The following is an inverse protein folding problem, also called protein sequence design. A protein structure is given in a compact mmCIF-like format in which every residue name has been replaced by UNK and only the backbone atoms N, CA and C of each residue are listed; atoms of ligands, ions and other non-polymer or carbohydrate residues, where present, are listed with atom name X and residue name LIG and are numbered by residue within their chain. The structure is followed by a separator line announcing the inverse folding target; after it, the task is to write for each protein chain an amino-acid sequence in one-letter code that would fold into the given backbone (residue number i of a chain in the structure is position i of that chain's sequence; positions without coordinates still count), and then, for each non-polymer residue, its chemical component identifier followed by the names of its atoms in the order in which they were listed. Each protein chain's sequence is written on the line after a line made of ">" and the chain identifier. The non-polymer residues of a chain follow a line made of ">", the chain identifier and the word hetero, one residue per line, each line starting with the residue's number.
data_IF_650880971288
#
_entry.id   IF_650880971288
#
_cell.length_a   1.000
_cell.length_b   1.000
_cell.length_c   1.000
_cell.angle_alpha   90.00
_cell.angle_beta   90.00
_cell.angle_gamma   90.00
#
_symmetry.space_group_name_H-M   'P 1'
#
loop_
_entity.id
_entity.type
_entity.pdbx_description
1 polymer ?
#
# COMPACT_ATOMS: atom_id res chain seq x y z
N UNK A 1 31.33 -9.26 1.54
CA UNK A 1 30.92 -9.73 0.32
C UNK A 1 31.55 -8.79 -1.23
N UNK A 2 31.89 -9.26 -2.08
CA UNK A 2 32.74 -8.21 -3.11
C UNK A 2 31.67 -7.61 -3.36
N UNK A 3 31.46 -6.16 -3.59
CA UNK A 3 30.48 -5.26 -4.21
C UNK A 3 30.47 -5.08 -5.59
N UNK A 4 29.87 -5.44 -5.86
CA UNK A 4 29.04 -5.82 -6.96
C UNK A 4 29.39 -4.58 -7.70
N UNK A 5 29.62 -4.08 -9.41
CA UNK A 5 29.57 -2.96 -9.74
C UNK A 5 28.38 -2.47 -10.06
N UNK A 6 27.61 -1.66 -9.40
CA UNK A 6 26.69 -0.97 -10.22
C UNK A 6 25.83 -1.05 -11.60
N UNK A 7 25.02 -1.24 -11.99
CA UNK A 7 24.92 -1.24 -13.43
C UNK A 7 23.66 -0.78 -13.63
N UNK A 8 23.31 0.28 -14.39
CA UNK A 8 22.15 1.44 -14.15
C UNK A 8 21.28 0.63 -16.03
N UNK A 9 22.15 -0.26 -16.85
CA UNK A 9 21.37 -1.11 -17.50
C UNK A 9 20.03 -2.04 -17.31
N UNK A 10 20.44 -2.49 -15.86
CA UNK A 10 19.94 -3.57 -15.27
C UNK A 10 18.38 -3.02 -14.62
N UNK A 11 18.09 -1.40 -14.33
CA UNK A 11 17.15 -0.63 -14.39
C UNK A 11 15.99 -0.87 -15.49
N UNK A 12 16.59 -0.80 -17.04
CA UNK A 12 16.16 -1.02 -18.29
C UNK A 12 14.43 -1.62 -18.02
N UNK A 13 14.14 -2.72 -17.61
CA UNK A 13 12.88 -3.46 -17.52
C UNK A 13 11.75 -2.58 -17.00
N UNK A 14 12.51 -2.06 -15.66
CA UNK A 14 11.06 -0.81 -15.30
C UNK A 14 11.12 0.08 -16.01
N UNK A 15 11.94 0.77 -16.05
CA UNK A 15 11.88 2.11 -16.86
C UNK A 15 11.21 1.89 -17.94
N UNK A 16 11.76 0.68 -18.79
CA UNK A 16 10.79 0.41 -20.38
C UNK A 16 9.04 -0.11 -19.77
N UNK A 17 8.96 -0.52 -18.92
CA UNK A 17 7.52 -0.49 -18.33
C UNK A 17 6.79 0.12 -17.94
N UNK A 18 7.51 1.60 -17.14
CA UNK A 18 7.13 2.98 -17.11
C UNK A 18 6.60 3.46 -18.15
N UNK A 19 7.51 3.99 -18.99
CA UNK A 19 7.36 4.42 -20.35
C UNK A 19 6.36 3.67 -20.84
N UNK A 20 6.56 2.55 -21.32
CA UNK A 20 5.05 2.14 -22.05
C UNK A 20 3.80 2.48 -20.88
N UNK A 21 3.53 1.70 -20.03
CA UNK A 21 2.64 2.33 -19.15
C UNK A 21 1.81 3.44 -19.46
N UNK A 22 2.64 4.72 -19.09
CA UNK A 22 2.40 6.09 -19.41
C UNK A 22 2.41 6.32 -20.92
N UNK A 23 3.21 6.23 -21.80
CA UNK A 23 2.53 6.31 -23.36
C UNK A 23 1.60 6.13 -23.42
N UNK A 24 1.29 4.37 -23.41
CA UNK A 24 0.15 3.73 -23.84
C UNK A 24 -0.87 4.31 -23.19
N UNK A 25 -1.38 4.85 -21.84
CA UNK A 25 -2.40 5.51 -21.05
C UNK A 25 -2.93 6.56 -21.69
N UNK A 26 -1.50 7.70 -22.25
CA UNK A 26 -1.78 9.09 -22.60
C UNK A 26 -2.42 8.84 -24.11
N UNK A 27 -1.84 8.10 -24.69
CA UNK A 27 -2.43 8.07 -26.19
C UNK A 27 -3.37 7.44 -26.15
N UNK A 28 -3.68 6.40 -25.50
CA UNK A 28 -5.35 5.72 -25.45
C UNK A 28 -6.40 6.34 -24.67
N UNK A 29 -6.13 7.50 -23.83
CA UNK A 29 -6.75 8.60 -22.84
C UNK A 29 -7.34 7.29 -21.97
N UNK A 30 -6.79 6.04 -22.06
CA UNK A 30 -7.50 4.90 -20.54
C UNK A 30 -6.35 4.26 -20.17
N UNK A 31 -6.08 4.06 -18.97
CA UNK A 31 -5.10 3.55 -18.44
C UNK A 31 -5.24 2.14 -18.53
N UNK A 32 -6.44 1.76 -18.21
CA UNK A 32 -7.08 0.34 -18.35
C UNK A 32 -6.55 -0.60 -19.88
N UNK A 33 -6.70 0.51 -21.24
CA UNK A 33 -6.60 0.26 -22.50
C UNK A 33 -5.03 -1.14 -22.48
N UNK A 34 -4.09 -1.12 -21.80
CA UNK A 34 -3.10 -2.24 -21.88
C UNK A 34 -3.11 -2.53 -20.57
N UNK A 35 -3.56 -4.38 -20.09
CA UNK A 35 -3.44 -4.26 -18.45
C UNK A 35 -1.80 -4.17 -18.01
N UNK A 36 -2.22 -4.13 -17.09
CA UNK A 36 -0.43 -3.99 -15.83
C UNK A 36 0.71 -5.49 -16.59
N UNK A 37 -0.23 -6.15 -16.31
CA UNK A 37 0.16 -7.38 -16.66
C UNK A 37 0.97 -8.17 -17.66
N UNK A 38 0.37 -7.91 -18.74
CA UNK A 38 1.13 -7.54 -20.32
C UNK A 38 1.99 -7.09 -20.55
N UNK A 39 2.23 -5.65 -19.54
CA UNK A 39 3.23 -4.87 -20.01
C UNK A 39 4.43 -5.34 -18.95
N UNK A 40 4.49 -6.03 -17.74
CA UNK A 40 4.68 -6.78 -16.63
C UNK A 40 5.47 -8.06 -17.81
N UNK A 41 4.82 -8.57 -18.08
CA UNK A 41 5.33 -9.87 -18.87
C UNK A 41 6.76 -9.00 -20.38
N UNK A 42 6.69 -7.84 -20.86
CA UNK A 42 7.24 -7.78 -21.68
C UNK A 42 8.47 -7.35 -21.22
N UNK A 43 8.54 -6.28 -19.96
CA UNK A 43 9.42 -6.03 -18.78
C UNK A 43 10.56 -7.26 -18.37
N UNK A 44 9.18 -8.17 -18.12
CA UNK A 44 10.50 -10.18 -18.13
C UNK A 44 11.04 -10.36 -19.36
N UNK A 45 10.78 -10.44 -20.22
CA UNK A 45 10.93 -10.88 -21.39
C UNK A 45 12.51 -10.05 -21.72
N UNK A 46 12.19 -8.16 -21.64
CA UNK A 46 13.78 -7.74 -21.71
C UNK A 46 14.74 -7.90 -20.52
N UNK A 47 14.46 -8.26 -19.27
CA UNK A 47 15.26 -8.53 -17.97
C UNK A 47 16.26 -9.86 -18.31
N UNK A 48 15.25 -10.77 -19.05
CA UNK A 48 15.84 -12.09 -19.77
C UNK A 48 17.01 -12.01 -20.91
N UNK A 49 16.17 -10.91 -21.34
CA UNK A 49 17.54 -10.83 -22.99
C UNK A 49 18.66 -10.15 -22.32
N UNK A 50 18.62 -9.45 -21.32
CA UNK A 50 19.71 -8.30 -21.13
C UNK A 50 21.06 -9.06 -20.38
N UNK A 51 21.89 -9.13 -20.57
CA UNK A 51 23.50 -9.69 -20.45
C UNK A 51 23.22 -10.80 -20.95
N UNK A 52 23.51 -11.12 -21.79
CA UNK A 52 23.72 -12.58 -22.84
C UNK A 52 24.89 -13.30 -21.77
N UNK A 53 25.45 -12.82 -21.51
CA UNK A 53 27.03 -13.69 -20.67
C UNK A 53 26.31 -14.13 -19.14
N UNK A 54 25.28 -13.85 -18.89
CA UNK A 54 24.48 -14.61 -17.79
C UNK A 54 23.67 -15.55 -17.88
N UNK A 55 23.77 -16.69 -17.36
CA UNK A 55 23.21 -17.95 -18.52
C UNK A 55 21.49 -17.59 -18.14
N UNK A 56 20.83 -18.25 -18.73
CA UNK A 56 19.20 -18.21 -18.75
C UNK A 56 19.16 -18.65 -17.67
N UNK A 57 19.48 -20.13 -16.83
CA UNK A 57 19.59 -20.47 -15.75
C UNK A 57 19.72 -20.12 -14.33
N UNK A 58 20.88 -18.97 -14.30
CA UNK A 58 21.21 -17.97 -13.67
C UNK A 58 19.59 -16.98 -13.21
N UNK A 59 19.29 -16.29 -14.68
CA UNK A 59 18.42 -15.46 -14.32
C UNK A 59 16.78 -15.61 -14.11
N UNK A 60 16.45 -17.57 -14.51
CA UNK A 60 15.50 -17.60 -13.53
C UNK A 60 15.45 -18.02 -12.24
N UNK A 61 16.86 -18.84 -11.79
CA UNK A 61 16.72 -18.50 -9.87
C UNK A 61 16.56 -17.41 -10.22
N UNK A 62 17.39 -15.90 -10.08
CA UNK A 62 16.86 -14.53 -9.73
C UNK A 62 15.72 -14.40 -9.29
N UNK A 63 14.87 -14.55 -10.62
CA UNK A 63 13.40 -14.52 -10.91
C UNK A 63 12.81 -15.53 -9.57
N UNK A 64 12.82 -16.93 -9.57
CA UNK A 64 12.01 -17.33 -8.87
C UNK A 64 12.45 -16.95 -7.26
N UNK A 65 13.56 -16.16 -6.87
CA UNK A 65 14.08 -15.93 -5.74
C UNK A 65 13.38 -14.70 -5.21
N UNK A 66 13.19 -13.61 -6.07
CA UNK A 66 12.40 -12.25 -6.25
C UNK A 66 11.11 -13.15 -6.43
N UNK A 67 10.12 -13.42 -6.89
CA UNK A 67 8.97 -13.68 -6.87
C UNK A 67 8.47 -14.68 -5.64
N UNK A 68 9.67 -15.69 -5.14
CA UNK A 68 9.18 -16.38 -3.69
C UNK A 68 9.71 -15.59 -2.69
N UNK A 69 10.06 -14.52 -2.89
CA UNK A 69 10.50 -13.69 -0.92
C UNK A 69 8.95 -13.93 -0.21
N UNK A 70 9.34 -14.04 1.02
CA UNK A 70 8.36 -13.96 2.18
C UNK A 70 6.72 -13.07 1.86
N UNK A 71 7.59 -11.76 1.62
CA UNK A 71 6.54 -11.01 1.81
C UNK A 71 5.24 -10.49 0.81
N UNK A 72 6.03 -11.36 -0.22
CA UNK A 72 5.12 -11.54 -1.54
C UNK A 72 4.36 -12.47 -1.73
N UNK A 73 4.58 -13.81 -1.14
CA UNK A 73 3.89 -14.92 -1.09
C UNK A 73 2.68 -14.74 0.20
N UNK A 74 2.96 -13.77 1.10
CA UNK A 74 2.19 -12.96 2.30
C UNK A 74 1.46 -12.22 1.64
N UNK A 75 1.69 -11.06 0.81
CA UNK A 75 0.70 -10.37 0.28
C UNK A 75 -0.48 -10.86 -0.26
N UNK A 76 0.10 -12.50 -1.66
CA UNK A 76 -0.44 -13.05 -2.26
C UNK A 76 -1.81 -13.97 -1.29
N UNK A 77 -1.81 -14.72 -0.29
CA UNK A 77 -2.47 -15.15 0.95
C UNK A 77 -3.21 -14.31 1.12
N UNK A 78 -2.70 -12.94 1.56
CA UNK A 78 -3.93 -11.54 1.86
C UNK A 78 -4.47 -11.51 0.96
N UNK A 79 -4.35 -11.30 -0.51
CA UNK A 79 -5.11 -10.99 -1.33
C UNK A 79 -6.68 -12.11 -1.34
N UNK A 80 -5.73 -13.15 -1.54
CA UNK A 80 -6.82 -14.27 -1.90
C UNK A 80 -8.27 -14.32 -0.84
N UNK A 81 -7.41 -14.61 0.81
CA UNK A 81 -8.29 -14.31 1.66
C UNK A 81 -9.35 -12.90 1.74
N UNK A 82 -8.65 -12.02 1.41
CA UNK A 82 -9.60 -10.32 1.53
C UNK A 82 -10.84 -10.85 0.15
N UNK A 83 -10.47 -11.03 -1.49
CA UNK A 83 -11.18 -11.61 -2.16
C UNK A 83 -12.39 -12.56 -1.53
N UNK A 84 -11.86 -13.29 -0.90
CA UNK A 84 -13.19 -14.49 -0.51
C UNK A 84 -13.97 -13.38 0.60
N UNK A 85 -13.20 -12.82 1.53
CA UNK A 85 -14.06 -12.07 2.66
C UNK A 85 -14.85 -10.82 1.56
N UNK A 86 -14.37 -10.59 1.04
CA UNK A 86 -15.22 -9.46 0.33
C UNK A 86 -16.65 -9.54 -0.37
N UNK A 87 -16.04 -11.08 -1.24
CA UNK A 87 -17.34 -11.64 -2.15
C UNK A 87 -18.44 -12.37 -1.28
N UNK A 88 -18.11 -12.32 -0.02
CA UNK A 88 -18.98 -12.98 0.62
C UNK A 88 -19.85 -11.94 1.55
N UNK A 89 -19.25 -10.90 1.77
CA UNK A 89 -19.77 -9.55 2.38
C UNK A 89 -20.51 -9.33 1.80
N UNK A 90 -20.20 -9.05 -0.06
CA UNK A 90 -21.55 -8.81 -0.72
C UNK A 90 -22.40 -9.88 -1.30
N UNK A 91 -22.43 -10.98 -1.07
CA UNK A 91 -23.08 -11.57 -1.41
C UNK A 91 -24.13 -12.03 -0.17
N UNK A 92 -23.88 -11.73 0.74
CA UNK A 92 -24.66 -11.80 2.21
C UNK A 92 -25.35 -10.42 2.51
N UNK A 93 -25.42 -9.27 1.55
CA UNK A 93 -25.81 -8.26 1.81
C UNK A 93 -25.00 -7.33 2.93
N UNK A 94 -24.09 -7.78 3.56
CA UNK A 94 -23.35 -7.12 4.82
C UNK A 94 -22.61 -5.87 4.04
N UNK A 95 -21.59 -5.93 3.06
CA UNK A 95 -21.79 -4.60 2.40
C UNK A 95 -22.36 -3.75 2.30
N UNK A 96 -23.72 -3.72 1.65
CA UNK A 96 -24.69 -2.71 1.57
C UNK A 96 -25.72 -2.46 3.04
N UNK A 97 -25.30 -3.30 3.45
CA UNK A 97 -26.28 -3.22 5.51
C UNK A 97 -24.83 -2.30 6.21
N UNK A 98 -23.59 -2.46 5.90
CA UNK A 98 -22.51 -1.60 6.17
C UNK A 98 -22.21 -0.37 5.65
N UNK A 99 -23.14 0.06 4.30
CA UNK A 99 -22.98 1.41 3.79
C UNK A 99 -24.12 1.76 4.48
N UNK A 100 -25.02 1.44 4.43
CA UNK A 100 -26.80 1.77 4.74
C UNK A 100 -26.33 2.29 5.81
N UNK A 101 -25.82 2.02 6.81
CA UNK A 101 -25.54 1.98 8.42
C UNK A 101 -24.75 3.30 8.61
N UNK A 102 -23.53 3.43 7.73
CA UNK A 102 -22.59 4.55 7.65
C UNK A 102 -23.43 5.51 7.07
N UNK A 103 -24.20 5.21 6.28
CA UNK A 103 -24.44 6.59 5.07
C UNK A 103 -25.91 7.39 6.46
N UNK A 104 -26.54 6.58 6.80
CA UNK A 104 -27.39 7.30 8.07
C UNK A 104 -27.10 7.78 9.08
N UNK A 105 -25.91 7.64 9.31
CA UNK A 105 -25.20 8.18 10.68
C UNK A 105 -24.40 8.72 10.62
N UNK A 106 -23.20 9.15 9.72
CA UNK A 106 -22.47 10.06 9.17
C UNK A 106 -22.59 11.36 8.42
N UNK A 107 -22.83 12.10 8.98
CA UNK A 107 -22.91 13.44 7.71
C UNK A 107 -22.07 13.15 6.66
N UNK A 108 -23.24 13.51 5.43
CA UNK A 108 -23.06 13.38 4.14
C UNK A 108 -21.36 13.64 3.67
N UNK A 109 -21.26 15.29 4.01
CA UNK A 109 -20.17 15.71 3.98
C UNK A 109 -19.10 15.29 4.55
N UNK A 110 -19.28 14.43 5.69
CA UNK A 110 -18.00 13.78 6.61
C UNK A 110 -17.56 12.28 5.94
N UNK A 111 -18.23 11.81 4.63
CA UNK A 111 -18.00 10.25 4.74
C UNK A 111 -16.64 9.96 4.35
N UNK A 112 -15.82 10.62 2.82
CA UNK A 112 -14.42 10.59 2.70
C UNK A 112 -13.73 10.64 3.88
N UNK A 113 -13.81 11.77 4.73
CA UNK A 113 -13.08 12.10 6.00
C UNK A 113 -12.97 11.14 6.66
N UNK A 114 -14.12 9.95 7.09
CA UNK A 114 -14.61 9.44 7.80
C UNK A 114 -13.67 8.02 7.24
N UNK A 115 -13.53 7.64 6.39
CA UNK A 115 -13.09 6.30 5.42
C UNK A 115 -11.91 6.74 6.11
N UNK A 116 -10.99 7.81 5.76
CA UNK A 116 -9.67 8.25 5.97
C UNK A 116 -9.69 7.83 7.20
N UNK A 117 -10.41 8.66 8.27
CA UNK A 117 -9.94 8.20 9.73
C UNK A 117 -10.14 6.77 10.15
N UNK A 118 -10.93 5.88 9.57
CA UNK A 118 -11.23 4.56 9.90
C UNK A 118 -10.32 3.78 9.18
N UNK A 119 -9.71 4.04 8.06
CA UNK A 119 -8.05 3.28 7.78
C UNK A 119 -7.51 3.97 8.47
N UNK A 120 -6.78 5.16 9.15
CA UNK A 120 -5.33 5.12 9.77
C UNK A 120 -5.88 4.14 11.30
N UNK A 121 -6.72 4.09 11.60
CA UNK A 121 -7.41 3.29 12.94
C UNK A 121 -7.34 1.92 12.57
N UNK A 122 -7.30 1.14 11.85
CA UNK A 122 -7.48 0.17 11.54
C UNK A 122 -6.33 -0.20 10.84
N UNK A 123 -5.90 -0.10 10.27
CA UNK A 123 -3.94 0.35 10.21
C UNK A 123 -3.24 0.48 10.88
N UNK A 124 -2.96 1.17 11.81
CA UNK A 124 -2.27 1.29 13.00
C UNK A 124 -2.42 0.27 13.90
N UNK A 125 -3.94 -0.16 13.71
CA UNK A 125 -4.31 -1.73 14.75
C UNK A 125 -3.59 -2.62 14.21
N UNK A 126 -3.93 -3.19 12.95
CA UNK A 126 -3.46 -4.29 11.81
C UNK A 126 -2.07 -4.01 11.58
N UNK A 127 -1.29 -3.27 11.37
CA UNK A 127 0.37 -3.12 11.07
C UNK A 127 0.50 -3.17 9.81
N UNK A 128 -0.55 -3.24 8.68
CA UNK A 128 -0.43 -3.79 7.57
C UNK A 128 -1.65 -2.47 6.69
N UNK A 129 -1.23 -2.06 5.69
CA UNK A 129 -1.48 -1.36 4.77
C UNK A 129 -2.47 -1.70 3.65
N UNK A 130 -2.14 -2.85 3.40
CA UNK A 130 -2.61 -3.85 2.43
C UNK A 130 -3.84 -4.33 2.95
N UNK A 131 -3.64 -4.90 4.14
CA UNK A 131 -4.90 -5.55 4.72
C UNK A 131 -6.02 -4.60 5.13
N UNK A 132 -5.66 -3.24 5.33
CA UNK A 132 -6.49 -2.26 5.65
C UNK A 132 -6.99 -2.23 4.69
N UNK A 133 -6.76 -2.06 3.36
CA UNK A 133 -7.33 -1.57 2.13
C UNK A 133 -8.33 -2.59 1.80
N UNK A 134 -7.68 -4.21 1.59
CA UNK A 134 -8.77 -4.91 1.35
C UNK A 134 -10.06 -4.81 1.89
N UNK A 135 -9.97 -4.50 3.56
CA UNK A 135 -10.99 -4.70 4.01
C UNK A 135 -11.81 -3.52 3.84
N UNK A 136 -11.53 -2.27 3.57
CA UNK A 136 -12.30 -1.27 3.42
C UNK A 136 -12.87 -1.12 2.42
N UNK A 137 -12.31 -1.28 1.10
CA UNK A 137 -12.27 -0.86 -0.44
C UNK A 137 -13.77 -1.63 -0.53
N UNK A 138 -14.23 -2.75 -0.45
CA UNK A 138 -15.51 -3.28 -0.99
C UNK A 138 -16.62 -2.18 -0.63
N UNK A 139 -16.55 -1.84 0.42
CA UNK A 139 -17.20 -1.25 1.39
C UNK A 139 -17.39 0.55 0.44
N UNK A 140 -15.98 1.03 0.00
CA UNK A 140 -15.61 1.90 -0.81
C UNK A 140 -16.86 1.87 -2.15
N UNK A 141 -16.53 1.16 -2.49
CA UNK A 141 -17.12 0.61 -3.92
C UNK A 141 -18.57 0.85 -4.04
N UNK A 142 -19.26 0.07 -3.00
CA UNK A 142 -20.72 -0.25 -3.10
C UNK A 142 -21.28 1.18 -2.59
N UNK A 143 -20.75 2.56 -1.71
CA UNK A 143 -21.18 3.44 -1.58
C UNK A 143 -21.32 4.40 -2.98
N UNK A 144 -20.66 4.05 -4.04
CA UNK A 144 -20.88 4.58 -5.58
C UNK A 144 -22.58 4.05 -6.43
N UNK A 145 -22.90 3.61 -5.36
CA UNK A 145 -24.18 3.34 -5.81
C UNK A 145 -25.58 4.20 -5.08
N UNK A 146 -25.14 4.43 -3.99
CA UNK A 146 -25.53 6.05 -3.44
C UNK A 146 -25.13 7.40 -3.77
N UNK A 147 -23.44 7.26 -3.80
CA UNK A 147 -23.15 8.42 -4.38
C UNK A 147 -22.36 8.51 -5.48
N UNK A 148 -23.00 8.61 -6.70
CA UNK A 148 -21.93 8.37 -7.67
C UNK A 148 -20.73 9.42 -8.00
N UNK A 149 -19.81 8.96 -8.46
CA UNK A 149 -18.78 9.68 -8.36
C UNK A 149 -17.56 9.42 -7.46
N UNK A 150 -17.87 9.13 -6.00
CA UNK A 150 -17.44 8.98 -5.00
C UNK A 150 -16.13 7.45 -5.00
N UNK A 151 -16.41 6.53 -5.61
CA UNK A 151 -15.52 5.64 -5.41
C UNK A 151 -14.02 5.74 -5.23
N UNK A 152 -13.39 6.62 -6.51
CA UNK A 152 -12.15 7.07 -7.09
C UNK A 152 -11.44 7.84 -5.53
N UNK A 153 -12.39 9.02 -5.01
CA UNK A 153 -11.80 9.90 -3.57
C UNK A 153 -11.65 9.16 -2.15
N UNK A 154 -12.88 8.02 -2.26
CA UNK A 154 -13.42 7.26 -1.27
C UNK A 154 -11.57 6.19 -0.91
N UNK A 155 -11.31 5.57 -2.07
CA UNK A 155 -10.39 4.76 -2.37
C UNK A 155 -9.28 5.69 -2.22
N UNK A 156 -8.77 6.67 -2.62
CA UNK A 156 -7.87 7.68 -2.06
C UNK A 156 -7.81 7.51 -0.63
N UNK A 157 -8.73 8.05 0.00
CA UNK A 157 -8.94 8.05 1.73
C UNK A 157 -8.52 6.77 2.05
N UNK A 158 -8.96 5.54 1.93
CA UNK A 158 -8.73 4.77 2.22
C UNK A 158 -7.01 4.20 2.12
N UNK A 159 -6.53 4.05 0.90
CA UNK A 159 -5.03 4.53 1.19
C UNK A 159 -4.37 4.95 1.98
N UNK A 160 -4.67 6.43 1.69
CA UNK A 160 -3.88 7.45 2.27
C UNK A 160 -3.99 7.00 3.69
N UNK A 161 -5.00 6.84 4.22
CA UNK A 161 -5.18 6.11 5.89
C UNK A 161 -4.65 4.94 6.15
N UNK A 162 -4.71 3.99 5.45
CA UNK A 162 -3.89 2.74 5.89
C UNK A 162 -2.20 3.04 5.48
N UNK A 163 -1.66 4.58 4.78
CA UNK A 163 -0.77 4.38 5.05
C UNK A 163 -0.39 5.51 6.22
N UNK A 164 -1.05 5.97 6.46
CA UNK A 164 -0.90 6.42 8.18
C UNK A 164 -0.61 5.19 8.87
N UNK A 165 -0.98 4.06 8.51
CA UNK A 165 -1.01 2.82 9.68
C UNK A 165 0.44 2.60 9.36
N UNK A 166 0.95 2.37 8.30
CA UNK A 166 2.22 1.83 7.95
C UNK A 166 3.53 2.67 9.02
N UNK A 167 2.92 4.12 9.02
CA UNK A 167 3.96 5.12 9.30
C UNK A 167 4.04 5.03 10.98
N UNK A 168 3.15 4.90 11.28
CA UNK A 168 2.56 4.80 13.09
C UNK A 168 2.52 3.60 13.89
N UNK A 169 1.92 2.65 13.11
CA UNK A 169 1.94 1.08 13.90
C UNK A 169 3.20 1.14 14.26
N UNK A 170 3.13 0.25 15.69
CA UNK A 170 4.40 0.27 16.21
C UNK A 170 4.84 -1.57 15.99
N UNK A 171 3.47 -2.48 15.01
CA UNK A 171 3.43 -3.91 14.27
C UNK A 171 3.54 -3.87 12.94
N UNK A 172 3.67 -2.38 12.13
CA UNK A 172 4.18 -2.71 11.25
C UNK A 172 5.52 -2.94 10.76
N UNK A 173 5.56 -3.32 9.35
CA UNK A 173 6.69 -4.34 8.54
C UNK A 173 7.65 -2.84 8.28
N UNK A 174 7.20 -2.27 8.07
CA UNK A 174 7.93 -0.45 7.89
C UNK A 174 8.73 -0.03 9.03
N UNK A 175 7.68 -0.15 9.80
CA UNK A 175 8.10 0.61 11.05
C UNK A 175 9.34 -0.75 12.08
N UNK A 176 9.42 -1.70 11.86
CA UNK A 176 9.68 -2.91 12.31
C UNK A 176 11.39 -2.42 11.39
N UNK A 177 11.44 -2.81 10.32
CA UNK A 177 12.40 -2.76 9.27
C UNK A 177 13.18 -1.44 9.76
N UNK A 178 12.63 -0.37 9.59
CA UNK A 178 13.29 1.23 9.86
C UNK A 178 14.15 1.18 10.97
N UNK A 179 13.53 0.73 12.03
CA UNK A 179 14.06 0.16 13.22
C UNK A 179 15.21 -0.39 13.76
N UNK A 180 15.03 -1.61 13.41
CA UNK A 180 16.03 -2.93 13.58
C UNK A 180 17.19 -2.44 12.44
N UNK A 181 16.62 -1.89 11.29
CA UNK A 181 18.16 -1.57 10.53
C UNK A 181 19.23 -0.60 11.12
N UNK A 182 18.33 0.69 11.92
CA UNK A 182 19.07 1.81 12.56
C UNK A 182 19.24 1.68 14.13
N UNK A 183 18.75 0.08 14.86
CA UNK A 183 19.47 0.09 15.96
C UNK A 183 18.89 1.17 16.70
N UNK A 184 17.25 1.59 16.70
CA UNK A 184 16.40 2.07 17.19
C UNK A 184 15.52 2.07 17.95
N UNK A 185 15.31 1.71 19.05
CA UNK A 185 13.72 1.89 19.63
C UNK A 185 12.49 2.11 19.30
N UNK A 186 10.87 1.70 18.96
CA UNK A 186 10.15 1.94 18.23
C UNK A 186 9.43 3.15 18.67
N UNK A 187 10.04 3.34 20.46
CA UNK A 187 9.01 4.56 20.81
C UNK A 187 9.76 5.83 20.54
N UNK A 188 10.89 5.96 20.21
CA UNK A 188 11.54 6.80 19.52
C UNK A 188 11.34 7.10 18.18
N UNK A 189 11.38 6.27 17.64
CA UNK A 189 11.07 6.51 16.44
C UNK A 189 9.71 6.99 16.30
N UNK A 190 8.74 6.33 17.02
CA UNK A 190 7.36 6.77 16.47
C UNK A 190 7.32 8.65 16.71
N UNK A 191 7.77 8.47 18.08
CA UNK A 191 7.74 10.14 18.49
C UNK A 191 8.36 11.01 17.34
N UNK A 192 9.30 10.72 16.25
CA UNK A 192 9.90 11.40 15.43
C UNK A 192 8.83 11.67 14.43
N UNK A 193 8.33 10.27 13.82
CA UNK A 193 8.00 10.07 13.06
C UNK A 193 6.61 11.17 13.20
N UNK A 194 6.08 11.14 14.14
CA UNK A 194 4.95 11.51 14.91
C UNK A 194 4.61 13.10 14.61
N UNK A 195 5.73 13.87 14.48
CA UNK A 195 5.52 15.14 14.43
C UNK A 195 5.36 15.78 12.58
N UNK A 196 5.98 14.50 11.53
CA UNK A 196 6.17 14.71 10.52
C UNK A 196 4.68 14.28 9.69
N UNK A 197 3.96 13.37 10.28
CA UNK A 197 2.88 12.57 9.84
C UNK A 197 1.61 13.37 10.55
N UNK A 198 1.69 13.67 11.34
CA UNK A 198 0.45 14.38 12.04
C UNK A 198 -0.37 15.63 11.17
N UNK A 199 0.98 16.86 11.07
CA UNK A 199 0.30 17.32 10.41
C UNK A 199 -0.25 17.30 8.82
N UNK A 200 0.72 16.43 7.94
CA UNK A 200 -0.06 15.67 7.13
C UNK A 200 -1.92 15.00 7.24
N UNK A 201 -1.55 14.17 8.25
CA UNK A 201 -2.80 13.57 8.44
C UNK A 201 -4.45 14.73 8.66
N UNK A 202 -3.70 15.84 9.78
CA UNK A 202 -4.71 16.73 9.87
C UNK A 202 -5.40 17.48 8.38
N UNK A 203 -4.29 18.03 7.88
CA UNK A 203 -4.67 19.11 6.60
C UNK A 203 -5.55 17.81 5.22
N UNK A 204 -4.93 16.41 5.62
CA UNK A 204 -6.08 15.60 4.30
C UNK A 204 -7.30 15.25 5.36
N UNK A 205 -8.04 15.46 6.01
CA UNK A 205 -8.79 15.34 7.03
C UNK A 205 -9.40 16.54 6.12
N UNK A 206 -9.19 17.70 6.15
CA UNK A 206 -9.57 18.85 6.11
C UNK A 206 -9.96 18.49 4.37
N UNK A 207 -8.82 18.17 3.71
CA UNK A 207 -9.22 18.61 2.03
C UNK A 207 -10.19 17.20 1.95
N UNK A 208 -10.32 16.27 2.47
CA UNK A 208 -11.10 15.02 2.24
C UNK A 208 -12.59 15.74 2.48
N UNK A 209 -12.97 16.50 3.80
CA UNK A 209 -14.11 16.99 3.90
C UNK A 209 -14.39 18.01 3.14
N UNK A 210 -13.61 18.92 2.56
CA UNK A 210 -13.88 19.99 1.41
C UNK A 210 -14.24 19.00 0.11
N UNK A 211 -13.44 18.08 -0.27
CA UNK A 211 -13.50 18.19 -1.47
C UNK A 211 -14.73 16.26 -1.58
N UNK A 212 -15.11 15.78 -0.30
CA UNK A 212 -16.56 15.64 -0.14
C UNK A 212 -17.95 16.32 -1.01
N UNK A 213 -17.23 17.93 -0.35
CA UNK A 213 -18.32 18.92 -0.65
C UNK A 213 -19.49 18.64 -2.24
N UNK A 214 -18.69 18.12 -2.82
CA UNK A 214 -17.95 18.37 -4.32
C UNK A 214 -18.72 17.41 -5.46
N UNK A 215 -19.51 16.27 -3.81
CA UNK A 215 -20.21 14.70 -4.53
C UNK A 215 -21.86 14.96 -4.57
N UNK A 216 -22.35 14.38 -5.17
CA UNK A 216 -24.03 15.01 -5.03
C UNK A 216 -24.65 14.06 -4.35
N UNK A 217 -24.62 14.16 -3.03
CA UNK A 217 -25.23 14.01 -2.05
C UNK A 217 -26.89 14.09 -1.62
N UNK A 218 -27.28 14.65 -2.43
CA UNK A 218 -28.87 15.21 -2.76
C UNK A 218 -29.90 13.48 -2.52
N UNK A 219 -29.22 12.32 -3.70
CA UNK A 219 -30.01 11.11 -3.09
C UNK A 219 -30.31 10.25 -2.14
N UNK A 220 -29.22 11.19 -0.91
CA UNK A 220 -29.04 10.51 0.57
C UNK A 220 -29.69 10.53 1.11
N UNK A 221 -30.91 12.09 1.31
CA UNK A 221 -31.72 12.51 2.00
C UNK A 221 -33.16 12.10 1.82
N UNK A 222 -33.14 11.29 0.90
CA UNK A 222 -34.19 10.64 0.30
C UNK A 222 -34.88 9.27 0.38
N UNK A 223 -33.87 8.71 0.77
CA UNK A 223 -33.80 6.97 1.05
C UNK A 223 -33.70 6.47 2.66
N UNK A 224 -35.17 5.90 2.72
CA UNK A 224 -34.82 5.12 3.96
C UNK A 224 -34.17 4.19 3.90
N UNK A 225 -33.14 4.06 4.59
CA UNK A 225 -31.55 3.02 4.12
C UNK A 225 -32.15 1.97 5.28
N UNK A 226 -32.36 0.98 4.95
CA UNK A 226 -32.72 -0.18 5.57
C UNK A 226 -31.26 -1.33 5.65
N UNK A 227 -30.86 -1.44 7.00
CA UNK A 227 -29.35 -1.97 6.89
C UNK A 227 -29.81 -3.19 8.33
N UNK A 228 -29.20 -4.43 8.18
CA UNK A 228 -29.42 -5.40 9.14
C UNK A 228 -27.91 -5.28 9.92
N UNK A 229 -28.19 -5.66 11.17
CA UNK A 229 -27.34 -5.29 11.93
C UNK A 229 -26.48 -6.73 12.10
N UNK A 230 -27.15 -7.71 11.86
CA UNK A 230 -26.51 -9.15 12.24
C UNK A 230 -25.41 -8.99 10.76
N UNK A 231 -26.06 -9.17 9.52
CA UNK A 231 -25.10 -8.87 8.24
C UNK A 231 -24.05 -8.06 8.54
N UNK A 232 -23.73 -7.10 9.36
CA UNK A 232 -22.64 -6.46 9.99
C UNK A 232 -21.72 -7.30 10.70
N UNK A 233 -22.14 -8.19 11.57
CA UNK A 233 -21.48 -8.74 12.56
C UNK A 233 -19.99 -9.44 12.48
N UNK A 234 -19.78 -9.75 11.16
CA UNK A 234 -18.56 -10.46 10.60
C UNK A 234 -17.40 -9.17 10.29
N UNK A 235 -17.80 -7.95 9.33
CA UNK A 235 -17.00 -6.64 9.55
C UNK A 235 -16.89 -5.92 11.02
N UNK A 236 -17.62 -6.17 11.51
CA UNK A 236 -17.30 -5.84 13.65
C UNK A 236 -16.46 -6.75 14.33
N UNK A 237 -16.12 -8.02 13.92
CA UNK A 237 -15.32 -9.05 14.36
C UNK A 237 -14.35 -8.71 13.89
N UNK A 238 -13.64 -8.47 12.65
CA UNK A 238 -12.93 -8.44 11.96
C UNK A 238 -12.11 -6.89 12.53
N UNK A 239 -12.61 -5.83 12.57
CA UNK A 239 -12.70 -4.97 13.04
C UNK A 239 -11.80 -5.04 14.27
N UNK A 240 -12.99 -5.29 15.41
CA UNK A 240 -12.39 -5.66 16.55
C UNK A 240 -11.17 -6.47 16.57
N UNK A 241 -10.91 -7.41 16.16
CA UNK A 241 -9.58 -8.19 15.81
C UNK A 241 -8.54 -7.57 15.73
N UNK A 242 -8.98 -7.04 14.69
CA UNK A 242 -7.38 -5.97 14.04
C UNK A 242 -7.16 -4.87 15.20
N UNK A 243 -7.93 -4.33 16.01
CA UNK A 243 -7.80 -3.63 17.07
C UNK A 243 -6.87 -4.45 18.14
N UNK A 244 -7.63 -5.30 18.10
CA UNK A 244 -6.85 -6.23 19.38
C UNK A 244 -4.99 -6.52 19.10
N UNK A 245 -4.92 -5.99 17.54
CA UNK A 245 -3.40 -6.47 17.29
C UNK A 245 -3.27 -8.35 16.90
N UNK A 246 -4.51 -9.09 16.54
CA UNK A 246 -5.05 -10.23 15.53
C UNK A 246 -4.06 -10.39 14.06
N UNK A 247 -3.31 -11.11 14.48
CA UNK A 247 -2.70 -10.88 12.77
C UNK A 247 -3.84 -10.64 11.49
N UNK A 248 -3.38 -10.15 10.62
CA UNK A 248 -4.31 -9.95 9.06
C UNK A 248 -4.78 -11.00 8.56
N UNK A 249 -4.27 -12.41 8.45
CA UNK A 249 -4.62 -13.34 8.52
C UNK A 249 -5.98 -14.35 8.73
N UNK A 250 -5.54 -14.16 10.47
CA UNK A 250 -6.36 -14.87 11.13
C UNK A 250 -7.63 -13.88 11.32
N UNK A 251 -7.58 -12.33 11.03
CA UNK A 251 -8.99 -12.19 11.17
C UNK A 251 -9.61 -12.21 9.85
N UNK A 252 -9.24 -12.07 8.94
CA UNK A 252 -10.02 -12.51 7.81
C UNK A 252 -10.32 -13.80 7.47
N UNK A 253 -9.70 -14.92 8.10
CA UNK A 253 -10.14 -16.50 8.38
C UNK A 253 -11.24 -15.98 8.92
N UNK A 254 -11.25 -15.65 10.36
CA UNK A 254 -12.41 -15.80 11.77
C UNK A 254 -13.62 -14.74 10.65
N UNK A 255 -13.44 -13.96 9.86
CA UNK A 255 -14.49 -12.99 9.39
C UNK A 255 -15.32 -13.95 8.23
N UNK A 256 -14.58 -14.43 7.17
CA UNK A 256 -14.87 -15.79 6.61
C UNK A 256 -15.96 -16.41 7.08
N UNK A 257 -15.31 -17.06 7.74
CA UNK A 257 -15.84 -17.97 8.81
C UNK A 257 -17.43 -17.57 9.42
N UNK A 258 -17.10 -16.27 9.61
CA UNK A 258 -18.09 -15.83 10.28
C UNK A 258 -19.51 -15.54 9.31
N UNK A 259 -19.32 -15.15 8.04
CA UNK A 259 -20.29 -14.67 7.01
C UNK A 259 -20.78 -16.32 6.55
N UNK A 260 -20.00 -17.50 6.60
CA UNK A 260 -20.45 -18.69 6.41
C UNK A 260 -21.48 -18.89 7.33
N UNK A 261 -21.25 -18.65 8.48
CA UNK A 261 -21.38 -18.81 9.74
C UNK A 261 -23.07 -18.36 9.65
N UNK A 262 -23.20 -17.00 9.77
CA UNK A 262 -24.51 -16.01 9.50
C UNK A 262 -25.25 -16.68 8.25
N UNK A 263 -24.72 -16.74 7.25
CA UNK A 263 -25.36 -17.45 5.74
C UNK A 263 -26.04 -18.61 5.77
N UNK A 264 -25.44 -19.36 6.41
CA UNK A 264 -26.07 -20.55 6.47
C UNK A 264 -27.58 -20.70 8.20
N UNK A 265 -27.42 -19.55 9.16
CA UNK A 265 -27.74 -19.86 10.51
C UNK A 265 -29.40 -19.14 9.63
N UNK A 266 -29.00 -17.70 9.09
CA UNK A 266 -30.38 -17.26 8.51
C UNK A 266 -30.97 -17.73 7.96
N UNK A 267 -30.48 -19.17 6.91
CA UNK A 267 -31.20 -19.80 6.01
C UNK A 267 -31.45 -18.87 4.63
N UNK A 268 -30.56 -17.87 4.29
CA UNK A 268 -30.47 -16.90 3.60
C UNK A 268 -29.89 -17.42 1.77
N UNK A 269 -28.88 -18.31 2.47
CA UNK A 269 -28.14 -18.97 0.93
C UNK A 269 -27.94 -20.38 1.05
N UNK A 270 -27.96 -21.10 0.51
CA UNK A 270 -27.12 -22.38 0.33
C UNK A 270 -25.81 -22.29 0.58
N UNK A 271 -25.39 -23.48 1.32
CA UNK A 271 -23.93 -24.02 1.63
C UNK A 271 -22.88 -23.71 0.36
N UNK A 272 -23.20 -24.21 -0.63
CA UNK A 272 -22.71 -24.24 -2.50
C UNK A 272 -22.52 -23.03 -3.03
N UNK A 273 -23.31 -21.81 -2.84
CA UNK A 273 -23.22 -20.47 -3.33
C UNK A 273 -22.52 -19.87 -2.26
N UNK A 274 -22.51 -19.94 -0.89
CA UNK A 274 -21.23 -19.48 0.33
C UNK A 274 -20.40 -19.78 -0.37
N UNK A 275 -19.98 -21.31 -0.86
CA UNK A 275 -18.55 -21.66 -1.32
C UNK A 275 -18.15 -21.09 -2.85
N UNK A 276 -19.28 -21.03 -3.78
CA UNK A 276 -18.78 -20.31 -5.11
C UNK A 276 -18.58 -18.92 -4.80
N UNK A 277 -19.02 -18.22 -3.94
CA UNK A 277 -18.72 -16.66 -3.26
C UNK A 277 -17.29 -16.72 -2.77
N UNK A 278 -16.84 -17.80 -2.28
CA UNK A 278 -15.54 -17.99 -1.72
C UNK A 278 -14.80 -17.99 -2.80
N UNK A 279 -14.79 -19.04 -4.17
CA UNK A 279 -14.23 -19.34 -4.85
C UNK A 279 -14.45 -17.88 -6.25
N UNK A 280 -15.29 -17.16 -5.95
CA UNK A 280 -15.22 -16.05 -7.27
C UNK A 280 -14.41 -14.73 -6.91
N UNK A 281 -14.36 -14.85 -5.32
CA UNK A 281 -13.19 -13.87 -4.50
C UNK A 281 -11.76 -14.18 -4.53
N UNK A 282 -11.63 -15.43 -4.43
CA UNK A 282 -10.08 -16.06 -4.89
C UNK A 282 -10.04 -15.74 -6.60
N UNK A 283 -10.72 -16.28 -7.47
CA UNK A 283 -10.90 -15.73 -8.88
C UNK A 283 -10.42 -14.42 -9.40
N UNK A 284 -10.86 -13.24 -8.39
CA UNK A 284 -11.03 -12.21 -8.24
C UNK A 284 -10.08 -11.38 -8.49
N UNK A 285 -8.97 -11.99 -7.49
CA UNK A 285 -7.60 -11.71 -6.70
C UNK A 285 -6.27 -11.99 -7.71
N UNK A 286 -6.48 -13.42 -8.97
CA UNK A 286 -5.99 -14.29 -9.47
C UNK A 286 -4.80 -13.05 -10.07
N UNK A 287 -5.37 -12.10 -10.80
CA UNK A 287 -4.77 -10.94 -11.58
C UNK A 287 -3.97 -10.34 -11.18
N UNK A 288 -4.17 -10.07 -10.27
CA UNK A 288 -3.10 -9.02 -8.56
C UNK A 288 -2.07 -10.08 -8.09
N UNK A 289 -2.41 -11.33 -8.01
CA UNK A 289 -1.49 -12.16 -7.41
C UNK A 289 -0.51 -12.82 -8.54
N UNK A 290 -0.89 -13.20 -9.87
CA UNK A 290 0.17 -13.38 -10.71
C UNK A 290 1.10 -11.77 -11.05
N UNK A 291 0.66 -10.78 -11.07
CA UNK A 291 1.02 -9.65 -11.44
C UNK A 291 2.33 -9.32 -10.13
N UNK A 292 1.61 -9.84 -8.91
CA UNK A 292 2.47 -9.56 -7.56
C UNK A 292 4.26 -10.24 -7.63
N UNK A 293 3.42 -11.90 -8.29
CA UNK A 293 4.94 -12.05 -8.80
C UNK A 293 5.81 -12.17 -9.63
N UNK A 294 5.28 -11.70 -10.98
CA UNK A 294 5.92 -11.13 -12.06
C UNK A 294 7.08 -9.89 -11.47
N UNK A 295 6.25 -8.98 -10.83
CA UNK A 295 7.03 -7.76 -10.08
C UNK A 295 8.24 -8.03 -9.75
N UNK A 296 8.21 -9.07 -8.20
CA UNK A 296 8.80 -9.40 -7.17
C UNK A 296 10.04 -10.39 -8.39
N UNK A 297 10.08 -11.12 -9.42
CA UNK A 297 10.75 -11.41 -10.24
C UNK A 297 11.40 -10.76 -11.23
N UNK A 298 10.79 -10.23 -11.89
CA UNK A 298 11.45 -8.69 -12.46
C UNK A 298 12.67 -8.62 -11.28
N UNK A 299 12.34 -7.75 -10.71
CA UNK A 299 13.34 -7.09 -8.94
C UNK A 299 14.11 -8.33 -8.88
N UNK A 300 13.90 -9.48 -8.60
CA UNK A 300 15.15 -10.31 -8.39
C UNK A 300 16.25 -10.18 -9.54
N UNK A 301 15.60 -9.99 -11.01
CA UNK A 301 16.58 -10.04 -12.25
C UNK A 301 17.56 -8.69 -11.56
N UNK A 302 16.28 -7.80 -11.71
CA UNK A 302 17.23 -6.73 -11.53
C UNK A 302 18.12 -6.29 -10.49
N UNK A 303 18.04 -6.91 -9.87
CA UNK A 303 19.16 -6.96 -8.24
C UNK A 303 20.58 -7.99 -8.31
N UNK A 304 19.59 -8.69 -9.09
CA UNK A 304 21.31 -9.89 -9.42
C UNK A 304 22.24 -9.25 -10.22
N UNK A 305 21.67 -8.44 -11.12
CA UNK A 305 22.69 -7.64 -12.35
C UNK A 305 23.12 -6.32 -11.83
N UNK A 306 22.63 -5.89 -10.69
CA UNK A 306 23.19 -4.84 -10.06
C UNK A 306 23.07 -3.61 -10.14
N UNK A 307 21.40 -3.54 -10.77
CA UNK A 307 20.48 -2.47 -10.70
C UNK A 307 20.52 -1.84 -9.41
N UNK A 308 20.55 -2.33 -8.22
CA UNK A 308 20.44 -1.54 -6.89
C UNK A 308 21.52 -0.99 -6.64
N UNK A 309 22.99 -1.61 -6.62
CA UNK A 309 24.16 -0.81 -6.62
C UNK A 309 24.53 0.54 -7.29
N UNK A 310 23.44 0.40 -8.47
CA UNK A 310 23.91 1.80 -9.21
C UNK A 310 23.23 2.22 -8.35
N UNK A 311 22.00 2.46 -7.90
CA UNK A 311 21.16 3.61 -7.31
C UNK A 311 22.11 3.95 -5.85
N UNK A 312 22.75 3.18 -5.40
CA UNK A 312 23.45 3.24 -4.15
C UNK A 312 24.62 4.38 -4.89
N UNK A 313 25.32 3.90 -5.31
CA UNK A 313 26.34 4.24 -6.00
C UNK A 313 26.77 5.80 -6.22
N UNK A 314 25.34 6.04 -7.19
CA UNK A 314 25.05 7.15 -7.53
C UNK A 314 25.00 8.50 -6.52
N UNK A 315 24.16 7.99 -5.16
CA UNK A 315 23.57 9.36 -4.22
C UNK A 315 24.41 8.79 -3.11
N UNK A 316 25.28 8.34 -3.28
CA UNK A 316 26.22 8.24 -2.18
C UNK A 316 27.92 8.86 -2.13
N UNK A 317 27.77 9.01 -3.62
CA UNK A 317 29.63 9.76 -4.05
C UNK A 317 29.46 10.88 -3.01
N UNK A 318 28.50 11.70 -3.45
CA UNK A 318 28.92 13.80 -2.89
C UNK A 318 28.51 14.20 -1.50
N UNK A 319 28.49 13.26 -0.38
CA UNK A 319 27.43 13.80 0.89
C UNK A 319 28.41 14.56 1.71
N UNK A 320 28.38 15.61 1.73
CA UNK A 320 29.14 17.16 2.56
C UNK A 320 28.88 17.45 3.45
N UNK A 321 27.38 17.52 3.64
CA UNK A 321 26.64 18.07 5.45
C UNK A 321 25.35 16.88 5.61
N UNK A 322 25.14 17.12 6.93
CA UNK A 322 23.91 16.59 7.17
C UNK A 322 22.89 16.39 6.62
N UNK A 323 22.38 17.64 6.09
CA UNK A 323 21.07 17.78 5.34
C UNK A 323 21.51 16.89 4.28
N UNK A 324 22.59 16.96 3.26
CA UNK A 324 22.77 16.33 2.31
C UNK A 324 22.77 14.45 2.40
N UNK A 325 23.26 14.20 3.38
CA UNK A 325 22.92 13.09 4.35
C UNK A 325 21.72 12.39 4.31
N UNK A 326 20.76 13.34 4.75
CA UNK A 326 19.45 12.94 5.00
C UNK A 326 18.79 13.09 3.61
N UNK A 327 19.13 13.65 2.47
CA UNK A 327 18.33 14.06 1.36
C UNK A 327 18.83 12.92 0.91
N UNK A 328 20.11 12.12 0.62
CA UNK A 328 20.43 11.11 0.35
C UNK A 328 20.19 9.60 0.53
N UNK A 329 19.80 9.85 1.69
CA UNK A 329 18.73 8.52 2.57
C UNK A 329 17.24 8.64 1.79
N UNK A 330 17.20 9.84 2.03
CA UNK A 330 15.74 10.19 1.37
C UNK A 330 15.12 9.80 0.04
N UNK A 331 16.55 9.81 -0.78
CA UNK A 331 16.29 9.92 -2.23
C UNK A 331 16.95 8.28 -2.70
N UNK A 332 17.58 7.22 -1.84
CA UNK A 332 18.26 6.08 -2.03
C UNK A 332 16.84 5.25 -1.30
N UNK A 333 16.08 5.74 -0.76
CA UNK A 333 14.78 4.68 -0.44
C UNK A 333 13.69 5.20 -1.20
N UNK A 334 13.35 6.30 -1.67
CA UNK A 334 12.92 6.56 -2.67
C UNK A 334 12.78 5.53 -4.01
N UNK A 335 13.99 5.88 -4.64
CA UNK A 335 14.15 5.09 -5.76
C UNK A 335 14.46 3.55 -5.59
N UNK A 336 15.21 3.35 -4.69
CA UNK A 336 14.88 1.97 -4.12
C UNK A 336 13.49 1.04 -3.94
N UNK A 337 12.48 1.97 -3.26
CA UNK A 337 11.13 1.68 -3.02
C UNK A 337 10.60 1.58 -4.51
N UNK A 338 10.47 2.64 -5.73
CA UNK A 338 10.38 2.50 -6.77
C UNK A 338 10.83 1.58 -7.63
N UNK A 339 11.99 1.21 -7.52
CA UNK A 339 12.08 0.23 -8.27
C UNK A 339 12.10 -1.28 -7.64
N UNK A 340 11.51 -1.66 -6.31
CA UNK A 340 11.38 -2.58 -6.08
C UNK A 340 9.80 -2.97 -5.71
N UNK A 341 9.17 -1.83 -5.98
CA UNK A 341 7.63 -1.93 -5.57
C UNK A 341 7.31 -2.69 -4.33
N UNK A 342 8.01 -2.27 -3.17
CA UNK A 342 8.24 -2.92 -1.62
C UNK A 342 8.87 -2.43 -1.02
N UNK A 343 7.96 -1.41 0.30
CA UNK A 343 8.35 -0.40 1.16
C UNK A 343 9.42 -1.12 2.09
N UNK A 344 9.03 -2.28 2.42
CA UNK A 344 9.60 -3.12 3.39
C UNK A 344 11.02 -3.71 3.04
N UNK A 345 11.05 -3.95 2.31
CA UNK A 345 12.58 -4.41 1.04
C UNK A 345 12.83 -3.65 1.02
N UNK A 346 12.65 -2.22 0.55
CA UNK A 346 13.42 -1.10 -0.26
C UNK A 346 13.99 -0.37 1.70
N UNK A 347 13.69 -0.53 2.68
CA UNK A 347 14.34 -0.78 3.81
C UNK A 347 14.86 -0.97 4.25
N UNK A 348 15.04 -2.50 3.92
CA UNK A 348 15.93 -3.30 4.77
C UNK A 348 16.60 -3.64 3.87
N UNK A 349 16.81 -3.27 2.57
CA UNK A 349 18.16 -2.82 1.96
C UNK A 349 18.63 -1.72 1.71
N UNK A 350 18.17 -0.34 2.07
CA UNK A 350 19.10 0.55 1.99
C UNK A 350 19.41 0.85 3.68
N UNK A 351 18.44 0.58 4.26
CA UNK A 351 18.89 0.51 6.33
C UNK A 351 20.49 0.87 6.45
N UNK A 352 21.05 -0.76 6.04
CA UNK A 352 22.33 -0.66 6.31
C UNK A 352 23.08 0.32 5.98
N UNK A 353 23.20 0.88 4.45
CA UNK A 353 23.69 2.05 3.92
C UNK A 353 23.37 3.70 4.63
N UNK A 354 22.14 3.29 5.03
CA UNK A 354 21.53 4.84 5.62
C UNK A 354 22.33 4.69 6.93
N UNK A 355 22.40 3.51 7.38
CA UNK A 355 23.14 3.81 9.07
C UNK A 355 24.76 3.81 9.12
N UNK A 356 25.66 3.34 8.04
CA UNK A 356 26.85 3.59 7.51
C UNK A 356 26.85 5.71 7.33
N UNK A 357 25.82 5.78 6.21
CA UNK A 357 26.34 7.47 6.42
C UNK A 357 25.35 8.31 7.07
N UNK A 358 24.76 7.14 7.73
CA UNK A 358 24.28 8.27 9.40
C UNK A 358 25.48 8.54 10.32
N UNK A 359 26.26 7.35 10.53
CA UNK A 359 27.11 7.45 11.81
C UNK A 359 28.19 7.70 10.70
N UNK A 360 28.92 8.00 9.78
CA UNK A 360 29.69 9.33 9.33
C UNK A 360 29.60 10.36 9.63
N UNK A 361 28.31 10.73 9.01
CA UNK A 361 27.54 12.21 9.59
C UNK A 361 27.09 12.95 10.61
N UNK A 362 26.89 11.52 11.37
CA UNK A 362 26.27 12.03 12.77
C UNK A 362 25.19 12.71 12.92
N UNK A 363 24.14 12.01 12.03
CA UNK A 363 23.04 11.93 12.56
C UNK A 363 22.47 10.94 13.54
N UNK A 364 20.92 11.35 14.02
CA UNK A 364 19.96 10.29 14.88
C UNK A 364 20.11 9.45 14.41
N UNK A 365 20.08 8.51 14.99
CA UNK A 365 19.67 6.67 14.18
C UNK A 365 18.15 7.05 14.39
N UNK A 366 17.05 7.60 15.49
CA UNK A 366 15.80 7.78 15.32
C UNK A 366 15.09 8.52 13.99
N UNK A 367 16.11 9.40 13.68
CA UNK A 367 15.30 10.58 12.61
C UNK A 367 15.67 9.82 11.09
N UNK A 368 16.98 8.89 11.25
CA UNK A 368 17.35 7.89 10.10
C UNK A 368 16.30 7.32 10.02
N UNK A 369 15.61 6.20 10.84
CA UNK A 369 14.62 5.52 11.03
C UNK A 369 13.48 6.04 10.60
N UNK A 370 13.02 7.11 10.76
CA UNK A 370 11.95 8.10 10.81
C UNK A 370 11.78 8.45 9.24
N UNK A 371 13.05 9.29 8.18
CA UNK A 371 12.93 9.29 6.86
C UNK A 371 12.78 7.69 5.89
N UNK A 372 13.75 6.48 6.87
CA UNK A 372 13.57 5.74 5.88
C UNK A 372 11.98 5.56 6.05
N UNK A 373 11.37 5.01 6.84
CA UNK A 373 10.03 4.65 7.18
C UNK A 373 8.80 5.60 6.20
N UNK A 374 8.97 6.74 6.04
CA UNK A 374 8.24 8.13 5.85
C UNK A 374 8.40 7.95 4.35
N UNK A 375 9.86 7.91 3.67
CA UNK A 375 9.92 7.83 2.40
C UNK A 375 8.93 6.65 2.00
N UNK A 376 9.49 5.95 2.20
CA UNK A 376 9.24 4.56 1.95
C UNK A 376 7.56 4.32 1.80
N UNK A 377 6.66 4.47 2.81
CA UNK A 377 5.39 4.63 2.68
C UNK A 377 4.73 6.09 1.81
N UNK A 378 5.62 7.08 1.84
CA UNK A 378 5.28 8.22 0.22
C UNK A 378 5.02 7.35 -0.62
N UNK A 379 6.41 7.01 -0.86
CA UNK A 379 6.67 6.19 -2.42
C UNK A 379 6.13 5.50 -2.75
N UNK A 380 5.60 4.41 -2.02
CA UNK A 380 4.79 2.96 -2.16
C UNK A 380 3.31 3.34 -2.45
N UNK A 381 3.04 4.70 -1.64
CA UNK A 381 1.30 4.73 -1.60
C UNK A 381 0.97 5.20 -2.62
N UNK A 382 1.72 5.88 -3.61
CA UNK A 382 1.60 7.04 -4.85
C UNK A 382 2.06 6.20 -6.08
N UNK A 383 2.98 4.96 -6.65
CA UNK A 383 3.19 4.37 -7.64
C UNK A 383 2.19 3.60 -7.96
N UNK A 384 1.76 3.88 -8.99
CA UNK A 384 0.23 3.06 -9.66
C UNK A 384 0.59 1.59 -10.03
N UNK A 385 1.93 1.10 -9.45
CA UNK A 385 1.92 -0.60 -9.67
C UNK A 385 2.38 -0.70 -7.93
N UNK A 386 1.94 -0.24 -7.47
CA UNK A 386 2.43 -0.60 -5.93
C UNK A 386 1.33 -1.46 -5.72
N UNK A 387 1.30 -2.57 -4.89
CA UNK A 387 0.35 -3.14 -4.08
C UNK A 387 -0.66 -2.67 -3.68
N UNK A 388 -0.34 -1.36 -2.86
CA UNK A 388 -1.54 -0.93 -2.12
C UNK A 388 -2.40 0.32 -3.34
N UNK A 389 -2.14 0.83 -4.42
CA UNK A 389 -2.94 1.13 -5.51
C UNK A 389 -3.84 -0.15 -5.84
N UNK A 390 -2.80 -1.29 -6.60
CA UNK A 390 -3.63 -1.75 -7.05
C UNK A 390 -4.64 -2.92 -6.23
N UNK A 391 -4.08 -3.55 -5.07
CA UNK A 391 -5.27 -3.81 -4.27
C UNK A 391 -6.18 -2.72 -3.99
N UNK A 392 -6.48 -1.58 -4.11
CA UNK A 392 -7.46 -0.38 -3.70
C UNK A 392 -8.01 -0.38 -5.61
N UNK A 393 -7.85 -0.63 -6.64
CA UNK A 393 -8.30 -0.97 -7.80
C UNK A 393 -8.69 -2.29 -8.13
N UNK A 394 -7.91 -3.61 -7.48
CA UNK A 394 -8.86 -4.71 -7.97
C UNK A 394 -9.96 -5.28 -7.16
N UNK A 395 -10.34 -4.23 -6.33
CA UNK A 395 -11.70 -4.46 -5.47
C UNK A 395 -12.58 -4.24 -6.68
N UNK A 396 -12.46 -3.04 -6.73
CA UNK A 396 -13.14 -2.24 -7.83
C UNK A 396 -14.08 -3.51 -9.34
N UNK A 397 -12.95 -4.80 -9.97
CA UNK A 397 -13.37 -5.93 -10.19
C UNK A 397 -14.17 -7.00 -9.79
N UNK A 398 -13.21 -6.90 -8.57
CA UNK A 398 -14.90 -7.80 -7.70
C UNK A 398 -16.11 -7.59 -7.32
N UNK A 399 -16.31 -6.36 -6.80
CA UNK A 399 -17.71 -5.63 -6.92
C UNK A 399 -18.51 -5.59 -8.15
N UNK A 400 -17.81 -6.22 -9.40
CA UNK A 400 -18.09 -5.54 -10.57
C UNK A 400 -19.71 -5.89 -10.89
N UNK A 401 -21.26 -5.28 -10.15
CA UNK A 401 -22.04 -5.51 -11.66
C UNK A 401 -22.60 -4.17 -11.84
N UNK A 402 -21.89 -3.45 -12.92
CA UNK A 402 -22.28 -2.30 -13.58
C UNK A 402 -21.59 -1.20 -13.44
N UNK A 403 -20.61 -0.91 -12.05
CA UNK A 403 -20.07 0.34 -11.52
C UNK A 403 -19.10 0.57 -12.53
N UNK A 404 -18.56 1.90 -12.58
CA UNK A 404 -17.61 2.06 -13.12
C UNK A 404 -15.82 1.68 -12.80
N UNK A 405 -15.22 1.41 -13.75
CA UNK A 405 -13.97 1.64 -13.52
C UNK A 405 -13.12 2.45 -12.95
N UNK A 406 -12.62 2.34 -12.13
CA UNK A 406 -11.41 3.42 -11.43
C UNK A 406 -9.84 2.77 -11.99
N UNK A 407 -9.22 4.02 -12.50
CA UNK A 407 -7.91 3.93 -12.70
C UNK A 407 -6.93 4.37 -11.77
N UNK A 408 -5.78 3.56 -11.73
CA UNK A 408 -4.69 3.95 -10.97
C UNK A 408 -4.42 5.34 -10.59
N UNK A 409 -4.51 5.93 -11.87
CA UNK A 409 -4.22 7.85 -11.55
C UNK A 409 -5.59 8.13 -11.20
N UNK A 410 -7.05 7.42 -11.04
CA UNK A 410 -7.79 8.55 -10.58
C UNK A 410 -7.54 8.59 -9.05
N UNK A 411 -7.17 6.95 -8.43
CA UNK A 411 -7.25 6.90 -6.85
C UNK A 411 -5.54 7.85 -6.79
N UNK A 412 -4.48 8.04 -7.57
CA UNK A 412 -3.49 8.55 -7.16
C UNK A 412 -4.15 10.00 -6.60
N UNK A 413 -4.78 10.85 -8.12
CA UNK A 413 -4.92 12.27 -7.82
C UNK A 413 -5.62 12.45 -6.37
N UNK A 414 -6.19 11.50 -5.89
CA UNK A 414 -6.85 11.83 -4.16
C UNK A 414 -6.23 10.73 -3.07
N UNK A 415 -4.98 10.75 -3.24
CA UNK A 415 -3.64 10.44 -2.18
C UNK A 415 -3.62 11.82 -1.25
N UNK A 416 -4.29 12.52 -0.90
CA UNK A 416 -4.02 13.84 -0.49
C UNK A 416 -2.59 13.19 0.66
N UNK A 417 -3.19 11.99 1.60
CA UNK A 417 -2.34 12.28 2.88
C UNK A 417 -0.66 11.80 2.12
N UNK A 418 -0.74 10.71 1.18
CA UNK A 418 1.16 10.36 1.14
C UNK A 418 1.54 11.66 0.78
N UNK A 419 0.83 12.53 -0.31
CA UNK A 419 1.73 14.00 -0.77
C UNK A 419 2.04 14.53 -0.01
N UNK A 420 1.06 15.21 1.14
CA UNK A 420 1.33 16.13 2.39
C UNK A 420 2.93 15.72 3.23
N UNK A 421 2.79 13.83 3.27
CA UNK A 421 3.46 13.37 4.16
C UNK A 421 4.70 13.63 3.18
N UNK A 422 5.29 13.44 2.18
CA UNK A 422 6.35 13.69 1.02
C UNK A 422 6.86 15.42 1.19
N UNK A 423 5.93 15.91 1.27
CA UNK A 423 5.92 17.42 1.32
C UNK A 423 6.66 17.86 3.07
N UNK A 424 6.04 17.20 3.92
CA UNK A 424 5.54 17.72 5.46
C UNK A 424 7.52 16.99 6.28
N UNK A 425 7.87 15.65 4.81
CA UNK A 425 9.44 15.28 5.00
C UNK A 425 10.17 16.30 4.97
N UNK A 426 10.07 16.53 3.48
CA UNK A 426 10.89 17.23 2.91
C UNK A 426 11.07 18.73 3.24
N UNK A 427 9.85 19.54 4.21
CA UNK A 427 10.22 20.46 5.06
C UNK A 427 10.66 20.36 6.55
N UNK A 428 10.29 19.40 6.63
CA UNK A 428 11.09 18.46 8.51
C UNK A 428 12.93 18.30 7.57
N UNK A 429 12.86 17.85 6.88
CA UNK A 429 14.74 17.94 6.36
C UNK A 429 15.38 19.41 6.00
N UNK A 430 14.44 20.03 5.29
CA UNK A 430 15.13 21.15 4.59
C UNK A 430 15.47 22.43 5.97
N UNK A 431 14.33 22.36 7.23
CA UNK A 431 13.75 23.96 8.27
C UNK A 431 14.60 22.98 9.37
N UNK A 432 13.84 22.16 9.80
CA UNK A 432 14.42 21.76 10.91
C UNK A 432 15.89 20.69 11.04
N UNK A 433 16.80 21.56 12.27
CA UNK A 433 18.13 21.36 12.18
C UNK A 433 17.80 19.85 12.65
N UNK A 434 19.06 19.18 11.87
CA UNK A 434 19.09 17.20 12.23
C UNK A 434 19.58 17.46 13.28
N UNK A 435 19.24 16.05 14.04
CA UNK A 435 19.83 16.27 15.67
C UNK A 435 21.20 15.67 15.53
N UNK A 436 22.05 16.08 16.62
CA UNK A 436 23.19 15.87 17.03
C UNK A 436 23.43 14.42 17.59
N UNK A 437 24.03 13.05 16.96
CA UNK A 437 23.96 11.82 18.06
C UNK A 437 24.42 12.64 19.43
N UNK A 438 23.80 12.44 20.60
CA UNK A 438 24.35 12.78 22.20
C UNK A 438 25.46 11.42 21.89
N UNK A 439 26.51 11.37 22.77
CA UNK A 439 27.54 10.86 22.67
C UNK A 439 26.96 10.20 24.12
N UNK A 440 26.05 10.09 24.27
CA UNK A 440 25.63 9.34 25.82
C UNK A 440 23.93 8.66 25.11
N UNK A 441 23.69 7.64 24.45
CA UNK A 441 22.88 7.27 24.56
C UNK A 441 22.77 5.91 24.72
N UNK A 442 23.68 5.50 25.72
CA UNK A 442 23.84 3.49 25.95
C UNK A 442 22.88 3.94 27.29
N UNK A 443 21.82 3.40 27.41
CA UNK A 443 20.95 2.88 28.71
C UNK A 443 19.50 3.04 28.23
#
# INVERSE_FOLDING_TARGET
>A
MKSKKGNFWALMPLIIFILIYFTASLFLNDFYAVPAIVIFILALVIALLQFPKVSFNTKIEAFCKGAGEETIILMILIFLLAGAFGSLGSTTGAVTSTVNLFVSYLPANFIVAGFFLIACFISVSIGTSVGTIVTLAPIAVEIEKIIPGSTAILLGAIVGGAMFGDNLSFISDTTIAATRTQEVDMKSKFKANFAIVLPAALISVVLYYITSQSLDISNISQQTLDFDILSIIPYLLVFGLAISGVNVIWSLIIGILGFIGLGLWNNQLPFLDLMKSVNDGFTGMFELSILCLIIGGVVGIIRYNGGLEFIINILTKNIRSKKQAELSIAGLTALADAALANNTIAILIVGPVAKEISDKHGLAPKRVASILDTVSCFVQGIIPYGAQVLSAIAVTKIASTGLPTVSPLDVISHLYYPFLTGISLLLFILFIAPYAKKNNELI
#
